data_IF_967975163981
#
_entry.id   IF_967975163981
#
_cell.length_a   1.000
_cell.length_b   1.000
_cell.length_c   1.000
_cell.angle_alpha   90.00
_cell.angle_beta   90.00
_cell.angle_gamma   90.00
#
_symmetry.space_group_name_H-M   'P 1'
#
loop_
_entity.id
_entity.type
_entity.pdbx_description
1 polymer ?
#
# COMPACT_ATOMS: atom_id res chain seq x y z
N UNK A 1 -0.81 -33.78 8.21
CA UNK A 1 -0.06 -34.53 7.39
C UNK A 1 0.10 -33.69 6.44
N UNK A 2 -1.00 -33.00 5.75
CA UNK A 2 -0.74 -31.77 4.53
C UNK A 2 -0.07 -30.50 5.25
N UNK A 3 0.31 -30.06 6.35
CA UNK A 3 0.99 -29.17 6.33
C UNK A 3 2.51 -29.29 6.17
N UNK A 4 3.03 -30.20 6.82
CA UNK A 4 4.58 -30.52 6.69
C UNK A 4 4.72 -31.05 5.52
N UNK A 5 4.00 -31.46 4.43
CA UNK A 5 4.11 -31.64 2.84
C UNK A 5 3.92 -30.50 1.88
N UNK A 6 3.33 -29.25 2.50
CA UNK A 6 3.45 -27.96 2.26
C UNK A 6 4.86 -27.34 2.61
N UNK A 7 5.20 -27.29 3.90
CA UNK A 7 6.64 -26.83 4.24
C UNK A 7 7.93 -27.95 3.41
N UNK A 8 7.52 -28.63 3.36
CA UNK A 8 8.91 -29.52 2.86
C UNK A 8 8.68 -28.95 1.52
N UNK A 9 8.02 -28.72 0.50
CA UNK A 9 7.77 -28.47 -0.87
C UNK A 9 8.13 -26.76 -0.93
N UNK A 10 8.39 -25.76 -0.14
CA UNK A 10 8.13 -24.87 0.37
C UNK A 10 9.79 -24.49 0.51
N UNK A 11 10.71 -25.41 1.48
CA UNK A 11 11.93 -25.33 1.61
C UNK A 11 12.59 -25.54 0.01
N UNK A 12 12.11 -27.00 -0.66
CA UNK A 12 12.75 -27.10 -2.03
C UNK A 12 12.39 -26.02 -2.85
N UNK A 13 11.25 -25.13 -2.97
CA UNK A 13 11.42 -23.35 -3.83
C UNK A 13 12.64 -22.31 -3.33
N UNK A 14 12.72 -22.53 -1.70
CA UNK A 14 13.33 -21.69 -0.68
C UNK A 14 14.20 -20.84 -1.90
N UNK A 15 15.24 -21.50 -2.62
CA UNK A 15 16.48 -21.06 -3.69
C UNK A 15 15.89 -20.23 -4.80
N UNK A 16 14.96 -20.86 -5.54
CA UNK A 16 14.35 -20.00 -6.45
C UNK A 16 13.66 -19.16 -6.61
N UNK A 17 12.64 -18.60 -5.12
CA UNK A 17 12.11 -17.38 -4.08
C UNK A 17 12.95 -16.17 -4.40
N UNK A 18 14.25 -17.38 -3.48
CA UNK A 18 15.34 -15.89 -3.09
C UNK A 18 16.12 -15.98 -4.59
N UNK A 19 16.36 -16.03 -5.45
CA UNK A 19 16.61 -16.11 -6.26
C UNK A 19 15.88 -14.94 -7.43
N UNK A 20 14.20 -15.08 -7.32
CA UNK A 20 13.37 -14.11 -8.10
C UNK A 20 13.55 -12.67 -7.56
N UNK A 21 13.60 -12.88 -5.61
CA UNK A 21 13.96 -11.61 -5.13
C UNK A 21 14.94 -10.79 -5.27
N UNK A 22 16.05 -11.60 -5.58
CA UNK A 22 17.51 -11.04 -6.16
C UNK A 22 17.51 -10.31 -7.26
N UNK A 23 16.74 -11.22 -7.91
CA UNK A 23 16.29 -9.93 -9.33
C UNK A 23 16.16 -8.82 -9.36
N UNK A 24 15.22 -8.29 -8.40
CA UNK A 24 15.07 -6.81 -8.05
C UNK A 24 16.33 -5.96 -8.09
N UNK A 25 17.12 -6.42 -6.94
CA UNK A 25 18.58 -5.73 -6.41
C UNK A 25 19.20 -4.80 -7.38
N UNK A 26 19.12 -5.02 -8.33
CA UNK A 26 19.64 -4.28 -10.20
C UNK A 26 19.00 -2.75 -9.87
N UNK A 27 17.58 -2.95 -9.52
CA UNK A 27 17.03 -2.11 -9.82
C UNK A 27 16.78 -0.68 -8.74
N UNK A 28 16.86 -2.15 -7.16
CA UNK A 28 17.36 -1.02 -6.10
C UNK A 28 18.90 -0.54 -6.51
N UNK A 29 19.77 -0.94 -6.92
CA UNK A 29 20.79 -0.27 -6.95
C UNK A 29 21.12 0.68 -8.27
N UNK A 30 20.19 0.81 -8.73
CA UNK A 30 20.05 2.03 -10.09
C UNK A 30 19.18 2.84 -9.21
N UNK A 31 18.02 3.23 -8.78
CA UNK A 31 17.90 4.35 -7.87
C UNK A 31 19.01 4.49 -6.93
N UNK A 32 19.28 4.05 -6.32
CA UNK A 32 20.35 3.99 -5.43
C UNK A 32 21.68 5.02 -5.99
N UNK A 33 22.08 4.87 -7.12
CA UNK A 33 23.22 5.48 -8.00
C UNK A 33 22.99 6.07 -8.11
N UNK A 34 21.60 6.79 -8.81
CA UNK A 34 21.50 8.00 -9.89
C UNK A 34 19.89 8.37 -9.00
N UNK A 35 19.49 8.50 -8.00
CA UNK A 35 18.48 9.38 -6.88
C UNK A 35 17.69 10.14 -7.66
N UNK A 36 18.80 11.41 -7.95
CA UNK A 36 17.81 12.25 -8.16
C UNK A 36 17.41 12.10 -9.46
N UNK A 37 17.70 11.34 -10.71
CA UNK A 37 17.10 11.19 -11.72
C UNK A 37 15.88 10.08 -11.41
N UNK A 38 15.94 9.25 -10.63
CA UNK A 38 14.81 8.25 -9.94
C UNK A 38 13.36 9.37 -9.15
N UNK A 39 14.39 10.41 -8.90
CA UNK A 39 12.80 11.75 -8.34
C UNK A 39 12.15 12.36 -9.32
N UNK A 40 13.03 12.90 -9.65
CA UNK A 40 12.88 13.52 -11.35
C UNK A 40 11.67 12.31 -11.99
N UNK A 41 11.93 11.73 -12.44
CA UNK A 41 11.44 10.78 -12.94
C UNK A 41 9.79 10.01 -11.98
N UNK A 42 10.09 10.25 -10.91
CA UNK A 42 7.99 9.57 -10.02
C UNK A 42 7.64 11.34 -10.05
N UNK A 43 8.26 12.00 -9.97
CA UNK A 43 7.72 12.94 -9.73
C UNK A 43 6.78 13.71 -11.39
N UNK A 44 7.21 13.51 -12.73
CA UNK A 44 7.03 13.93 -13.76
C UNK A 44 6.20 12.54 -14.03
N UNK A 45 5.91 11.40 -13.49
CA UNK A 45 5.26 10.29 -13.39
C UNK A 45 3.76 10.67 -13.49
N UNK A 46 3.73 11.15 -11.97
CA UNK A 46 2.54 11.67 -10.76
C UNK A 46 2.41 12.61 -11.50
N UNK A 47 2.69 14.05 -11.39
CA UNK A 47 2.55 15.07 -12.50
C UNK A 47 1.60 15.20 -13.70
N UNK A 48 1.97 13.69 -14.55
CA UNK A 48 1.42 13.40 -15.54
C UNK A 48 0.10 12.98 -16.07
N UNK A 49 0.49 11.75 -14.46
CA UNK A 49 -0.84 11.14 -14.07
C UNK A 49 -2.24 12.00 -13.81
N UNK A 50 -1.76 12.77 -12.78
CA UNK A 50 -2.58 13.51 -12.26
C UNK A 50 -3.00 14.95 -12.95
N UNK A 51 -2.32 15.43 -14.10
CA UNK A 51 -2.50 16.55 -15.04
C UNK A 51 -4.27 16.93 -15.13
N UNK A 52 -4.72 16.08 -15.59
CA UNK A 52 -6.26 16.17 -15.81
C UNK A 52 -7.03 16.36 -14.46
N UNK A 53 -6.96 15.91 -13.67
CA UNK A 53 -7.78 15.83 -12.53
C UNK A 53 -7.60 17.48 -11.94
N UNK A 54 -8.96 17.74 -11.01
CA UNK A 54 -9.48 18.87 -10.40
C UNK A 54 -7.82 19.81 -9.59
N UNK A 55 -7.31 19.22 -8.94
CA UNK A 55 -6.05 19.37 -8.68
C UNK A 55 -5.11 19.72 -9.30
N UNK A 56 -5.06 18.88 -10.11
CA UNK A 56 -3.77 18.73 -11.12
C UNK A 56 -3.70 19.82 -12.06
N UNK A 57 -5.50 20.08 -13.18
CA UNK A 57 -5.27 21.63 -13.65
C UNK A 57 -5.19 22.86 -12.65
N UNK A 58 -6.18 23.17 -11.46
CA UNK A 58 -5.61 23.80 -10.31
C UNK A 58 -4.10 24.22 -10.41
N UNK A 59 -3.40 23.66 -10.12
CA UNK A 59 -2.07 23.66 -10.32
C UNK A 59 -0.88 23.56 -11.34
N UNK A 60 -1.94 23.38 -12.34
CA UNK A 60 -1.18 23.23 -13.93
C UNK A 60 -0.30 21.92 -13.96
N UNK A 61 -0.53 21.13 -13.74
CA UNK A 61 0.47 19.64 -13.66
C UNK A 61 0.99 19.56 -14.51
N UNK A 62 0.36 19.83 -16.11
CA UNK A 62 0.74 19.64 -17.38
C UNK A 62 2.00 20.40 -17.66
N UNK A 63 2.27 21.46 -16.56
CA UNK A 63 3.84 22.05 -17.12
C UNK A 63 4.67 21.99 -15.88
N UNK A 64 4.72 20.71 -15.20
CA UNK A 64 5.45 20.48 -13.67
C UNK A 64 6.49 19.32 -14.64
N UNK A 65 7.60 20.09 -15.16
CA UNK A 65 8.70 19.89 -15.76
C UNK A 65 10.02 18.96 -14.57
N UNK A 66 9.98 19.81 -13.45
CA UNK A 66 11.17 20.15 -12.63
C UNK A 66 10.61 20.44 -11.07
N UNK A 67 11.59 19.83 -10.40
CA UNK A 67 11.37 20.20 -8.99
C UNK A 67 11.43 21.45 -8.26
N UNK A 68 11.57 22.44 -9.39
CA UNK A 68 11.64 23.69 -9.17
C UNK A 68 10.42 24.09 -9.55
N UNK A 69 9.88 23.81 -10.60
CA UNK A 69 8.46 23.97 -10.91
C UNK A 69 7.25 23.82 -10.29
N UNK A 70 7.76 22.37 -10.00
CA UNK A 70 6.55 21.97 -8.84
C UNK A 70 6.74 22.84 -7.59
N UNK A 71 7.65 23.65 -7.43
CA UNK A 71 8.23 23.80 -5.90
C UNK A 71 7.42 25.27 -6.15
N UNK A 72 7.41 25.88 -7.20
CA UNK A 72 6.80 27.18 -7.25
C UNK A 72 5.27 27.37 -7.95
N UNK A 73 4.97 26.34 -8.25
CA UNK A 73 3.72 25.84 -8.79
C UNK A 73 2.53 26.31 -7.39
N UNK A 74 3.07 24.26 -6.71
CA UNK A 74 2.07 23.71 -5.91
C UNK A 74 2.39 24.04 -4.43
N UNK A 75 1.66 24.69 -3.72
CA UNK A 75 1.58 25.39 -2.20
C UNK A 75 2.03 23.86 -1.33
N UNK A 76 2.53 23.98 -0.14
CA UNK A 76 2.48 23.45 1.08
C UNK A 76 1.55 23.48 1.62
N UNK A 77 0.49 22.66 1.61
CA UNK A 77 -1.08 22.22 2.57
C UNK A 77 -0.80 21.68 3.37
N UNK A 78 -1.84 21.83 4.28
CA UNK A 78 -2.02 21.34 5.40
C UNK A 78 -3.06 19.82 5.03
N UNK A 79 -3.85 19.01 5.98
CA UNK A 79 -4.83 17.97 5.60
C UNK A 79 -6.05 18.59 5.49
N UNK A 80 -6.23 19.76 6.11
CA UNK A 80 -7.34 20.88 5.99
C UNK A 80 -7.62 21.38 4.76
N UNK A 81 -6.63 21.89 4.06
CA UNK A 81 -6.69 22.20 2.36
C UNK A 81 -6.96 21.10 1.67
N UNK A 82 -7.03 19.91 2.16
CA UNK A 82 -6.95 18.63 0.96
C UNK A 82 -8.39 18.39 1.45
N UNK A 83 -9.34 18.38 3.07
CA UNK A 83 -10.16 17.56 2.92
C UNK A 83 -11.19 17.66 2.37
N UNK A 84 -11.45 18.98 1.98
CA UNK A 84 -12.86 19.13 0.89
C UNK A 84 -12.95 18.08 -0.12
N UNK A 85 -11.73 17.71 -1.14
CA UNK A 85 -11.41 17.16 -2.05
C UNK A 85 -11.40 15.61 -1.37
N UNK A 86 -11.16 15.34 -0.16
CA UNK A 86 -10.75 13.80 0.39
C UNK A 86 -12.71 14.02 0.83
N UNK A 87 -13.54 14.13 1.36
CA UNK A 87 -14.98 14.31 1.39
C UNK A 87 -15.70 13.88 0.35
N UNK A 88 -15.36 15.04 -0.38
CA UNK A 88 -15.95 14.63 -1.85
C UNK A 88 -15.56 13.14 -2.69
N UNK A 89 -14.42 12.81 -2.10
CA UNK A 89 -14.34 11.53 -3.05
C UNK A 89 -14.89 10.58 -1.77
N UNK A 90 -14.85 10.15 -0.76
CA UNK A 90 -15.87 9.65 0.44
C UNK A 90 -17.39 9.19 -0.40
N UNK A 91 -18.12 10.15 -0.76
CA UNK A 91 -18.92 10.65 -1.69
C UNK A 91 -19.25 9.91 -2.69
N UNK A 92 -18.04 9.47 -3.56
CA UNK A 92 -17.89 8.79 -5.06
C UNK A 92 -17.90 9.41 -5.97
N UNK A 93 -17.22 11.09 -5.57
CA UNK A 93 -16.81 11.85 -6.75
C UNK A 93 -15.23 11.62 -7.48
N UNK A 94 -15.03 11.44 -8.14
CA UNK A 94 -13.61 10.77 -8.74
C UNK A 94 -12.98 12.20 -9.73
N UNK A 95 -11.79 11.72 -9.84
CA UNK A 95 -10.76 12.61 -10.59
C UNK A 95 -10.64 13.47 -10.33
N UNK A 96 -9.92 13.86 -8.60
CA UNK A 96 -10.18 15.26 -7.89
C UNK A 96 -8.38 15.33 -7.71
N UNK A 97 -8.47 14.56 -7.01
CA UNK A 97 -6.86 14.34 -6.58
C UNK A 97 -6.00 13.57 -7.12
N UNK A 98 -6.59 12.58 -8.28
CA UNK A 98 -5.92 10.91 -8.87
C UNK A 98 -6.79 11.12 -9.92
N UNK A 99 -6.09 10.25 -10.95
CA UNK A 99 -7.32 10.05 -12.04
C UNK A 99 -7.59 8.91 -12.38
N UNK A 100 -7.15 8.03 -11.33
CA UNK A 100 -7.87 6.46 -11.97
C UNK A 100 -8.77 6.31 -10.48
N UNK A 101 -10.14 5.80 -10.51
CA UNK A 101 -10.61 5.90 -9.72
C UNK A 101 -10.25 5.34 -7.60
N UNK A 102 -10.83 5.89 -6.89
CA UNK A 102 -9.94 5.50 -5.54
C UNK A 102 -11.32 5.52 -5.19
N UNK A 103 -11.57 4.37 -4.47
CA UNK A 103 -12.49 3.26 -3.71
C UNK A 103 -12.04 3.00 -1.91
N UNK A 104 -11.02 3.35 -1.87
CA UNK A 104 -10.27 2.70 -0.51
C UNK A 104 -9.74 3.85 0.22
N UNK A 105 -9.99 4.10 1.48
CA UNK A 105 -9.52 5.25 2.54
C UNK A 105 -8.93 4.39 3.90
N UNK A 106 -7.69 5.02 3.56
CA UNK A 106 -7.27 4.70 5.33
C UNK A 106 -7.47 5.54 6.36
N UNK A 107 -7.70 5.19 7.39
CA UNK A 107 -8.07 5.80 8.83
C UNK A 107 -7.42 6.19 9.29
N UNK A 108 -6.31 7.29 9.50
CA UNK A 108 -5.13 7.59 10.36
C UNK A 108 -6.10 7.32 12.17
N UNK A 109 -5.19 6.68 12.97
CA UNK A 109 -5.35 6.57 14.78
C UNK A 109 -4.91 8.04 14.48
N UNK A 110 -6.40 8.67 14.43
CA UNK A 110 -5.83 10.27 15.48
C UNK A 110 -5.67 10.36 16.89
N UNK A 111 -4.30 11.17 16.92
CA UNK A 111 -3.94 11.25 18.81
C UNK A 111 -5.34 12.09 19.29
N UNK A 112 -5.11 11.61 20.85
CA UNK A 112 -6.55 11.82 21.41
C UNK A 112 -6.97 13.27 21.24
N UNK A 113 -6.44 14.25 20.96
CA UNK A 113 -7.73 15.27 20.49
C UNK A 113 -7.56 16.12 19.18
N UNK A 114 -7.15 14.94 18.13
CA UNK A 114 -8.37 15.51 16.61
C UNK A 114 -8.68 14.08 15.90
N UNK A 115 -9.51 14.48 15.06
CA UNK A 115 -10.44 13.45 14.47
C UNK A 115 -9.46 12.99 13.08
N UNK A 116 -10.10 11.47 13.26
CA UNK A 116 -9.27 10.58 12.26
C UNK A 116 -9.36 11.11 11.14
N UNK A 117 -7.92 11.16 10.40
CA UNK A 117 -7.76 11.40 9.16
C UNK A 117 -8.48 10.74 7.76
N UNK A 118 -8.96 10.03 6.50
CA UNK A 118 -8.96 9.82 5.97
C UNK A 118 -8.10 9.85 4.47
N UNK A 119 -7.12 8.75 4.20
CA UNK A 119 -6.14 8.77 3.16
C UNK A 119 -6.72 8.60 1.93
N UNK A 120 -7.15 8.97 1.26
CA UNK A 120 -7.08 8.07 -0.07
C UNK A 120 -6.21 7.12 -0.49
N UNK A 121 -6.58 6.04 -1.10
CA UNK A 121 -5.43 4.69 -1.41
C UNK A 121 -5.83 4.31 -2.82
N UNK A 122 -5.16 4.69 -3.92
CA UNK A 122 -5.38 4.61 -5.64
C UNK A 122 -4.46 3.20 -5.75
N UNK A 123 -5.23 2.52 -6.32
CA UNK A 123 -4.29 1.02 -7.08
C UNK A 123 -2.65 1.42 -7.10
N UNK A 124 -2.50 1.96 -7.78
CA UNK A 124 -1.09 2.78 -8.06
C UNK A 124 -0.42 3.19 -7.11
N UNK A 125 -1.00 3.46 -5.71
CA UNK A 125 0.07 3.58 -4.21
C UNK A 125 -0.43 2.11 -3.78
N UNK A 126 -1.16 1.48 -3.87
CA UNK A 126 -1.25 0.32 -3.46
C UNK A 126 0.51 -1.16 -4.44
N UNK A 127 0.19 -0.26 -5.48
CA UNK A 127 1.09 -1.49 -6.40
C UNK A 127 2.34 -0.90 -6.31
N UNK A 128 2.65 0.57 -6.92
CA UNK A 128 3.96 1.02 -7.24
C UNK A 128 4.61 1.65 -6.20
N UNK A 129 3.85 1.88 -4.60
CA UNK A 129 4.08 1.79 -3.15
C UNK A 129 4.17 0.69 -2.19
N UNK A 130 3.36 0.39 -1.94
CA UNK A 130 3.36 -0.26 -0.65
C UNK A 130 3.92 -1.87 -1.20
N UNK A 131 3.36 -2.33 -2.00
CA UNK A 131 3.87 -4.07 -2.38
C UNK A 131 5.41 -4.02 -2.96
N UNK A 132 5.38 -2.81 -3.57
CA UNK A 132 7.23 -2.60 -4.47
C UNK A 132 7.85 -2.27 -3.22
N UNK A 133 7.44 -1.90 -2.32
CA UNK A 133 8.56 -1.31 -1.33
C UNK A 133 8.46 -2.75 -0.21
N UNK A 134 7.57 -3.56 -0.12
CA UNK A 134 7.34 -4.62 0.52
C UNK A 134 8.56 -5.84 -0.26
N UNK A 135 8.38 -5.98 -1.25
CA UNK A 135 9.33 -6.58 -2.27
C UNK A 135 10.41 -6.38 -2.52
N UNK A 136 11.33 -4.91 -1.98
CA UNK A 136 12.40 -4.14 -2.03
C UNK A 136 12.83 -4.90 -0.54
N UNK A 137 12.29 -4.82 0.31
CA UNK A 137 12.48 -5.17 1.85
C UNK A 137 12.69 -6.97 1.64
N UNK A 138 11.94 -7.60 0.94
CA UNK A 138 12.58 -9.02 0.92
C UNK A 138 13.66 -9.15 0.17
N UNK A 139 13.70 -8.21 -0.59
CA UNK A 139 14.27 -8.49 -1.94
C UNK A 139 16.46 -8.20 -1.03
N UNK A 140 16.18 -6.85 -0.31
CA UNK A 140 17.47 -6.76 0.76
C UNK A 140 17.38 -7.78 1.57
N UNK A 141 16.20 -8.11 2.22
CA UNK A 141 16.75 -9.44 3.03
C UNK A 141 17.08 -10.71 2.50
N UNK A 142 16.50 -11.39 1.71
CA UNK A 142 17.09 -12.05 0.98
C UNK A 142 19.00 -11.83 0.45
N UNK A 143 19.34 -10.68 0.02
CA UNK A 143 20.46 -10.41 -0.14
C UNK A 143 21.62 -10.92 0.80
N UNK A 144 21.08 -10.44 2.11
CA UNK A 144 21.61 -10.74 3.46
C UNK A 144 21.49 -12.18 3.88
N UNK A 145 20.50 -12.95 3.76
CA UNK A 145 19.99 -14.20 3.82
C UNK A 145 19.43 -15.17 3.00
N UNK A 146 20.43 -15.50 2.06
CA UNK A 146 19.78 -16.56 0.65
C UNK A 146 19.15 -17.70 1.20
N UNK A 147 19.64 -18.42 2.16
CA UNK A 147 19.07 -19.51 2.40
C UNK A 147 18.35 -19.44 3.78
N UNK A 148 17.52 -17.94 3.95
CA UNK A 148 16.21 -17.70 4.63
C UNK A 148 14.87 -18.43 4.32
N UNK A 149 14.26 -19.32 4.91
CA UNK A 149 12.85 -20.12 5.78
C UNK A 149 11.84 -19.15 6.05
N UNK A 150 12.33 -17.65 5.60
CA UNK A 150 11.21 -16.71 6.17
C UNK A 150 9.79 -17.15 5.06
N UNK A 151 9.71 -17.01 3.82
CA UNK A 151 8.62 -18.01 3.00
C UNK A 151 7.86 -19.41 3.17
N UNK A 152 8.94 -20.50 3.60
CA UNK A 152 8.78 -21.91 3.92
C UNK A 152 7.75 -22.05 4.81
N UNK A 153 6.67 -21.35 5.49
CA UNK A 153 5.55 -21.32 6.62
C UNK A 153 4.53 -20.37 6.28
N UNK A 154 3.87 -20.25 7.28
CA UNK A 154 3.00 -19.08 7.41
C UNK A 154 3.02 -18.20 8.41
N UNK A 155 3.24 -16.83 8.11
CA UNK A 155 3.35 -15.64 8.53
C UNK A 155 2.11 -15.35 9.67
N UNK A 156 1.85 -15.39 11.16
CA UNK A 156 0.97 -14.81 11.83
C UNK A 156 0.88 -13.06 11.29
N UNK A 157 -0.28 -12.59 11.18
CA UNK A 157 -0.69 -11.18 10.45
C UNK A 157 -2.21 -11.19 11.28
N UNK A 158 -1.88 -9.97 12.06
CA UNK A 158 -3.13 -9.18 12.95
C UNK A 158 -3.15 -7.97 12.14
N UNK A 159 -4.17 -7.81 11.48
CA UNK A 159 -4.42 -6.37 10.88
C UNK A 159 -5.66 -5.23 11.66
N UNK A 160 -5.76 -4.41 10.95
CA UNK A 160 -6.61 -3.41 12.04
C UNK A 160 -7.74 -3.64 11.20
N UNK A 161 -8.94 -2.84 11.30
CA UNK A 161 -10.29 -3.45 10.96
C UNK A 161 -10.63 -2.55 9.34
N UNK A 162 -11.93 -2.89 8.73
CA UNK A 162 -12.23 -2.31 7.92
C UNK A 162 -13.87 -1.69 7.85
N UNK A 163 -14.19 -0.61 7.65
CA UNK A 163 -15.72 -0.37 7.53
C UNK A 163 -15.88 -0.16 5.92
N UNK A 164 -17.48 -0.34 5.69
CA UNK A 164 -17.55 0.39 4.76
C UNK A 164 -18.67 1.45 4.36
N UNK A 165 -17.80 2.64 4.32
CA UNK A 165 -18.51 3.80 4.11
C UNK A 165 -20.25 3.77 3.70
N UNK A 166 -20.60 4.30 5.30
CA UNK A 166 -22.34 4.20 5.00
C UNK A 166 -22.81 5.26 3.90
N UNK A 167 -22.07 6.10 3.59
CA UNK A 167 -22.25 7.18 2.64
C UNK A 167 -22.50 7.41 1.19
N UNK A 168 -21.22 5.75 0.82
CA UNK A 168 -21.16 5.48 -0.49
C UNK A 168 -20.89 3.63 -0.18
N UNK A 169 -21.56 3.40 -0.53
CA UNK A 169 -21.48 1.51 -0.62
C UNK A 169 -20.14 1.29 -1.01
N UNK A 170 -19.80 1.98 -2.40
CA UNK A 170 -18.19 1.44 -3.27
C UNK A 170 -17.12 2.02 -2.02
N UNK A 171 -17.26 2.99 -1.53
CA UNK A 171 -16.05 3.56 -0.96
C UNK A 171 -16.17 3.03 0.94
N UNK A 172 -14.43 2.27 0.49
CA UNK A 172 -14.29 1.56 1.82
C UNK A 172 -13.40 2.34 2.53
N UNK A 173 -13.03 2.04 4.03
CA UNK A 173 -12.38 2.56 4.94
C UNK A 173 -11.60 1.55 5.95
N UNK A 174 -10.76 1.67 6.29
CA UNK A 174 -9.95 0.81 7.23
C UNK A 174 -9.12 1.36 7.81
N UNK A 175 -7.86 0.56 8.70
CA UNK A 175 -6.29 1.16 9.27
C UNK A 175 -5.69 0.66 7.50
N UNK A 176 -5.03 1.47 7.27
CA UNK A 176 -4.14 0.56 6.17
C UNK A 176 -3.44 -0.43 6.06
N UNK A 177 -3.39 -1.32 7.28
CA UNK A 177 -2.88 -2.84 7.32
C UNK A 177 -4.09 -3.59 6.25
N UNK A 178 -5.31 -3.34 7.13
CA UNK A 178 -6.62 -4.07 6.71
C UNK A 178 -6.98 -3.32 5.27
N UNK A 179 -6.30 -2.24 4.48
CA UNK A 179 -6.46 -1.80 3.55
C UNK A 179 -5.75 -2.50 2.33
N UNK A 180 -4.48 -2.80 3.27
CA UNK A 180 -3.67 -3.72 2.48
C UNK A 180 -3.36 -5.47 2.52
N UNK A 181 -3.97 -5.60 3.12
CA UNK A 181 -4.62 -7.05 3.53
C UNK A 181 -5.42 -7.72 2.91
N UNK A 182 -6.88 -6.18 2.51
CA UNK A 182 -7.98 -7.08 1.68
C UNK A 182 -7.25 -6.84 0.26
N UNK A 183 -6.54 -5.85 -0.62
CA UNK A 183 -6.34 -5.53 -1.44
C UNK A 183 -5.20 -6.37 -1.98
N UNK A 184 -4.37 -7.34 -0.83
CA UNK A 184 -3.03 -7.97 -1.42
C UNK A 184 -3.62 -9.19 -2.45
N UNK A 185 -2.46 -9.63 -3.34
CA UNK A 185 -3.10 -10.72 -4.44
C UNK A 185 -2.93 -12.33 -3.87
N UNK A 186 -4.09 -12.86 -3.92
CA UNK A 186 -4.69 -14.26 -3.45
C UNK A 186 -3.49 -15.11 -3.09
N UNK A 187 -2.65 -15.35 -3.82
CA UNK A 187 -1.43 -16.65 -3.00
C UNK A 187 -0.62 -15.74 -1.95
N UNK A 188 -0.76 -14.70 -1.45
CA UNK A 188 -0.14 -14.24 -0.61
C UNK A 188 -1.21 -14.55 1.01
N UNK A 189 -2.26 -14.33 0.79
CA UNK A 189 -3.05 -15.84 1.97
C UNK A 189 -2.47 -17.09 2.19
N UNK A 190 -1.97 -17.76 1.08
CA UNK A 190 -1.28 -19.18 1.44
C UNK A 190 -0.69 -18.99 2.74
N UNK A 191 0.84 -17.74 2.16
CA UNK A 191 1.61 -17.44 3.38
C UNK A 191 1.27 -16.70 4.84
N UNK A 192 0.11 -16.41 4.85
CA UNK A 192 -0.13 -15.78 6.37
C UNK A 192 -1.35 -16.78 7.22
N UNK A 193 -1.07 -16.90 8.45
CA UNK A 193 -2.48 -17.14 9.30
C UNK A 193 -3.08 -15.59 10.05
N UNK A 194 -3.81 -15.64 10.53
CA UNK A 194 -5.51 -16.62 10.32
C UNK A 194 -6.02 -15.87 9.28
N UNK A 195 -6.69 -16.92 8.53
CA UNK A 195 -7.72 -15.86 7.35
C UNK A 195 -7.91 -15.17 7.57
N UNK A 196 -7.95 -14.38 6.03
CA UNK A 196 -8.23 -12.54 6.16
C UNK A 196 -9.59 -12.21 6.68
N UNK A 197 -10.79 -12.72 6.74
CA UNK A 197 -11.76 -12.49 8.02
C UNK A 197 -11.64 -12.07 9.03
N UNK A 198 -10.81 -13.30 9.60
CA UNK A 198 -10.30 -12.81 11.46
C UNK A 198 -9.25 -12.01 11.35
N UNK A 199 -8.13 -11.71 10.62
CA UNK A 199 -7.31 -10.81 10.16
C UNK A 199 -7.59 -9.72 10.62
N UNK A 200 -8.69 -8.97 9.85
CA UNK A 200 -9.51 -7.51 9.90
C UNK A 200 -10.28 -7.23 10.77
N UNK A 201 -10.91 -8.38 11.54
CA UNK A 201 -12.15 -8.26 12.55
C UNK A 201 -11.89 -6.89 13.21
N UNK A 202 -13.03 -6.14 13.64
CA UNK A 202 -13.24 -5.13 14.58
C UNK A 202 -13.22 -5.57 16.14
N UNK A 203 -14.32 -6.13 16.17
CA UNK A 203 -14.01 -7.09 17.66
C UNK A 203 -12.57 -7.60 18.38
N UNK A 204 -11.74 -6.94 19.09
CA UNK A 204 -10.45 -7.49 19.17
C UNK A 204 -10.47 -8.65 20.40
N UNK A 205 -11.65 -8.58 21.20
CA UNK A 205 -11.46 -10.01 21.91
C UNK A 205 -11.92 -10.88 21.31
N UNK A 206 -12.83 -11.41 20.40
CA UNK A 206 -13.03 -11.63 19.60
C UNK A 206 -12.34 -12.34 18.42
N UNK A 207 -11.46 -11.36 18.17
CA UNK A 207 -10.51 -11.93 17.23
C UNK A 207 -9.21 -12.65 17.69
N UNK A 208 -8.81 -12.13 18.57
CA UNK A 208 -7.45 -12.86 19.39
C UNK A 208 -8.13 -14.53 19.68
N UNK A 209 -9.31 -14.80 20.26
CA UNK A 209 -9.66 -16.11 20.29
C UNK A 209 -9.73 -16.90 19.43
N UNK A 210 -10.21 -16.04 18.19
CA UNK A 210 -10.31 -17.01 16.84
C UNK A 210 -8.98 -16.85 16.04
N UNK A 211 -7.86 -16.48 16.62
CA UNK A 211 -6.52 -16.18 16.34
C UNK A 211 -5.67 -17.44 17.21
N UNK A 212 -6.11 -17.56 18.28
CA UNK A 212 -5.66 -18.45 19.37
C UNK A 212 -6.48 -19.80 18.78
N UNK A 213 -6.97 -20.21 18.45
CA UNK A 213 -7.64 -21.24 17.66
C UNK A 213 -7.35 -21.79 15.89
N UNK A 214 -6.45 -20.78 15.78
CA UNK A 214 -6.30 -20.86 13.76
C UNK A 214 -4.81 -21.51 13.79
#
# INVERSE_FOLDING_TARGET
MYFHYFEAQMKLLSPAISSLFRMRLWRIDAWKNNPLDAQREVLQNIATAAQYTEYGRKYNFSNLFTVRDYKEAVPIVAYDDLKPYIERMLQGEQNLLWNTPVYWFAKSSGTTSERSKFIPISNESLEDCHYKASKDVLSLYYQYKPDSALLTGKGLVIGGSHSINPVNAEAQFGDLSAVLFQNSPFWAHWLRTPDLSIAIMSEWESKIEKIADA
#
